data_IF_316125948019
#
_entry.id   IF_316125948019
#
_cell.length_a   1.000
_cell.length_b   1.000
_cell.length_c   1.000
_cell.angle_alpha   90.00
_cell.angle_beta   90.00
_cell.angle_gamma   90.00
#
_symmetry.space_group_name_H-M   'P 1'
#
loop_
_entity.id
_entity.type
_entity.pdbx_description
1 polymer ?
#
# COMPACT_ATOMS: atom_id res chain seq x y z
N UNK A 1 -5.75 0.48 -2.76
CA UNK A 1 -6.50 1.23 -1.21
C UNK A 1 -7.85 0.57 -0.48
N UNK A 2 -7.52 -0.41 0.15
CA UNK A 2 -8.19 -0.78 1.00
C UNK A 2 -9.11 -0.08 1.75
N UNK A 3 -10.42 1.40 1.07
CA UNK A 3 -11.11 1.89 1.48
C UNK A 3 -12.72 1.54 0.96
N UNK A 4 -13.45 1.23 1.56
CA UNK A 4 -14.76 0.88 1.16
C UNK A 4 -15.27 1.60 0.96
N UNK A 5 -16.50 1.92 -0.24
CA UNK A 5 -17.37 3.38 -0.55
C UNK A 5 -17.77 4.11 0.26
N UNK A 6 -18.41 3.38 1.61
CA UNK A 6 -18.86 3.79 2.71
C UNK A 6 -18.02 5.00 3.15
N UNK A 7 -16.17 4.21 3.55
CA UNK A 7 -15.28 4.95 4.01
C UNK A 7 -15.08 5.87 3.19
N UNK A 8 -15.01 5.81 1.56
CA UNK A 8 -14.46 7.36 0.79
C UNK A 8 -15.84 8.02 1.15
N UNK A 9 -17.19 8.16 1.21
CA UNK A 9 -18.02 8.74 0.92
C UNK A 9 -17.45 9.85 2.74
N UNK A 10 -17.38 9.15 3.59
CA UNK A 10 -17.20 9.71 4.28
C UNK A 10 -16.35 10.37 5.40
N UNK A 11 -15.03 10.17 4.35
CA UNK A 11 -13.99 10.79 4.53
C UNK A 11 -13.49 12.10 3.36
N UNK A 12 -14.93 12.08 2.32
CA UNK A 12 -14.33 12.88 1.36
C UNK A 12 -13.22 12.56 0.11
N UNK A 13 -12.82 11.06 -0.08
CA UNK A 13 -12.14 10.79 -0.97
C UNK A 13 -12.79 10.19 -2.19
N UNK A 14 -14.18 10.48 -2.38
CA UNK A 14 -15.16 9.92 -3.54
C UNK A 14 -14.88 11.18 -4.56
N UNK A 15 -14.06 10.24 -5.86
CA UNK A 15 -13.17 10.39 -6.79
C UNK A 15 -12.03 11.16 -6.86
N UNK A 16 -11.34 10.76 -5.53
CA UNK A 16 -9.99 11.75 -5.59
C UNK A 16 -8.88 9.90 -5.62
N UNK A 17 -9.97 9.06 -5.53
CA UNK A 17 -9.22 7.79 -5.62
C UNK A 17 -9.82 6.71 -6.88
N UNK A 18 -8.96 5.77 -7.37
CA UNK A 18 -9.71 4.92 -8.46
C UNK A 18 -10.44 4.00 -8.04
N UNK A 19 -11.63 3.67 -8.98
CA UNK A 19 -13.08 3.29 -8.72
C UNK A 19 -12.52 2.20 -8.24
N UNK A 20 -11.63 1.03 -8.56
CA UNK A 20 -11.05 -0.12 -8.01
C UNK A 20 -10.96 -0.14 -6.32
N UNK A 21 -11.99 -0.89 -5.27
CA UNK A 21 -11.56 -1.14 -4.15
C UNK A 21 -11.05 -2.59 -4.32
N UNK A 22 -9.87 -2.50 -3.70
CA UNK A 22 -8.53 -3.49 -3.20
C UNK A 22 -8.69 -3.96 -1.79
N UNK A 23 -8.50 -5.75 -2.11
CA UNK A 23 -8.48 -5.98 -0.48
C UNK A 23 -7.08 -6.25 0.18
N UNK A 24 -6.94 -5.93 1.71
CA UNK A 24 -5.59 -5.66 1.86
C UNK A 24 -4.50 -6.59 1.40
N UNK A 25 -5.39 -8.09 0.84
CA UNK A 25 -4.15 -9.29 0.15
C UNK A 25 -3.65 -8.54 -1.35
N UNK A 26 -4.19 -8.22 -1.80
CA UNK A 26 -3.93 -7.28 -3.14
C UNK A 26 -3.12 -6.07 -3.24
N UNK A 27 -3.29 -5.56 -2.25
CA UNK A 27 -2.75 -4.25 -2.05
C UNK A 27 -1.34 -4.44 -1.89
N UNK A 28 -1.25 -5.39 -0.99
CA UNK A 28 0.13 -5.95 -0.38
C UNK A 28 0.63 -6.61 -1.62
N UNK A 29 0.52 -7.54 -2.36
CA UNK A 29 0.54 -8.28 -3.80
C UNK A 29 1.18 -6.79 -4.55
N UNK A 30 0.80 -5.71 -4.97
CA UNK A 30 0.63 -4.73 -5.33
C UNK A 30 1.94 -3.75 -5.25
N UNK A 31 2.22 -4.04 -4.26
CA UNK A 31 3.15 -2.79 -2.98
C UNK A 31 4.42 -4.11 -2.99
N UNK A 32 4.37 -5.36 -2.79
CA UNK A 32 5.10 -6.48 -3.31
C UNK A 32 5.69 -6.30 -5.03
N UNK A 33 4.70 -6.23 -5.67
CA UNK A 33 5.28 -5.91 -7.24
C UNK A 33 6.10 -4.94 -7.81
N UNK A 34 5.62 -3.68 -7.41
CA UNK A 34 6.48 -2.49 -7.20
C UNK A 34 7.56 -2.59 -6.33
N UNK A 35 7.71 -3.52 -5.08
CA UNK A 35 9.43 -3.24 -4.83
C UNK A 35 10.12 -4.45 -5.42
N UNK A 36 9.54 -5.57 -6.35
CA UNK A 36 10.61 -6.00 -6.85
C UNK A 36 10.96 -5.37 -8.15
N UNK A 37 10.31 -3.96 -8.91
CA UNK A 37 11.00 -3.49 -10.06
C UNK A 37 11.89 -2.71 -9.80
N UNK A 38 12.65 -2.63 -8.61
CA UNK A 38 13.59 -1.40 -8.28
C UNK A 38 14.89 -2.53 -7.93
N UNK A 39 15.71 -2.57 -8.89
CA UNK A 39 17.02 -3.65 -8.91
C UNK A 39 18.20 -3.36 -7.52
N UNK A 40 17.77 -2.07 -7.56
CA UNK A 40 18.97 -2.12 -6.29
C UNK A 40 18.14 -1.84 -4.98
N UNK A 41 18.76 -2.22 -3.87
CA UNK A 41 18.58 -2.40 -2.53
C UNK A 41 18.50 -1.24 -1.49
N UNK A 42 18.86 0.12 -2.63
CA UNK A 42 18.81 1.89 -1.57
C UNK A 42 17.79 1.77 -2.36
N UNK A 43 17.11 1.70 -3.39
CA UNK A 43 16.04 2.12 -3.89
C UNK A 43 14.89 1.37 -3.40
N UNK A 44 15.22 -0.19 -3.22
CA UNK A 44 14.33 -1.18 -2.16
C UNK A 44 14.08 -0.48 -0.75
N UNK A 45 14.59 0.07 0.08
CA UNK A 45 15.08 0.74 1.18
C UNK A 45 13.70 2.03 1.16
N UNK A 46 14.40 2.60 0.22
CA UNK A 46 13.51 4.51 0.21
C UNK A 46 12.37 3.95 -0.26
N UNK A 47 11.61 3.06 -0.69
CA UNK A 47 10.45 2.87 -1.53
C UNK A 47 9.85 2.40 -0.16
N UNK A 48 10.46 1.49 0.38
CA UNK A 48 9.76 0.74 2.22
C UNK A 48 9.79 1.73 3.01
N UNK A 49 10.51 2.56 3.18
CA UNK A 49 10.99 3.96 4.05
C UNK A 49 9.38 4.69 4.19
N UNK A 50 9.23 4.74 2.41
CA UNK A 50 8.23 5.85 1.80
C UNK A 50 6.46 5.12 2.51
N UNK A 51 6.87 4.27 2.61
CA UNK A 51 5.31 2.91 2.81
C UNK A 51 5.07 3.08 4.10
N UNK A 52 6.13 3.48 5.47
CA UNK A 52 5.71 3.48 6.79
C UNK A 52 5.57 4.69 7.64
N UNK A 53 5.60 5.97 6.31
CA UNK A 53 5.42 7.09 6.88
C UNK A 53 3.63 7.03 6.12
N UNK A 54 3.41 6.71 4.99
CA UNK A 54 2.09 7.12 4.09
C UNK A 54 0.94 6.02 4.43
N UNK A 55 1.64 4.99 4.71
CA UNK A 55 0.79 3.55 4.47
C UNK A 55 1.34 2.64 5.73
N UNK A 56 1.33 2.96 6.55
CA UNK A 56 1.80 2.31 7.85
C UNK A 56 1.48 1.01 8.00
N UNK A 57 -0.05 0.80 7.76
CA UNK A 57 -0.63 -0.80 8.21
C UNK A 57 0.11 -1.63 7.15
N UNK A 58 0.33 -1.07 6.12
CA UNK A 58 0.88 -2.17 4.88
C UNK A 58 2.19 -2.31 5.22
N UNK A 59 2.83 -1.16 5.69
CA UNK A 59 4.55 -1.23 5.94
C UNK A 59 4.36 -2.58 7.47
N UNK A 60 3.75 -2.92 8.13
CA UNK A 60 3.42 -3.58 9.58
C UNK A 60 3.13 -4.68 9.03
N UNK A 61 2.06 -5.32 8.17
CA UNK A 61 1.67 -6.58 7.13
C UNK A 61 2.81 -7.47 6.47
N UNK A 62 3.63 -6.19 5.98
CA UNK A 62 4.72 -6.51 5.32
C UNK A 62 5.55 -7.25 5.99
N UNK A 63 6.34 -6.14 7.08
CA UNK A 63 7.42 -6.70 7.78
C UNK A 63 6.58 -7.82 8.58
N UNK A 64 5.46 -7.71 9.40
CA UNK A 64 5.62 -9.27 9.86
C UNK A 64 5.07 -10.64 9.08
N UNK A 65 4.94 -10.81 7.85
CA UNK A 65 5.35 -11.58 7.17
C UNK A 65 6.33 -11.62 6.65
N UNK A 66 7.55 -11.41 7.11
CA UNK A 66 8.98 -11.56 6.86
C UNK A 66 9.69 -12.31 8.12
N UNK A 67 9.16 -12.13 8.89
CA UNK A 67 9.23 -13.03 10.40
C UNK A 67 8.00 -14.04 10.51
#
# INVERSE_FOLDING_TARGET
>A
MCFTLKERQLLGLQGLLPPAILTPEQEVYFVMQNFYRWDNDLDRYIYMMSLQVGRQSIFVSIASKAY
#
